data_IF_951851675334
#
_entry.id   IF_951851675334
#
_cell.length_a   1.000
_cell.length_b   1.000
_cell.length_c   1.000
_cell.angle_alpha   90.00
_cell.angle_beta   90.00
_cell.angle_gamma   90.00
#
_symmetry.space_group_name_H-M   'P 1'
#
loop_
_entity.id
_entity.type
_entity.pdbx_description
1 polymer ?
#
# COMPACT_ATOMS: atom_id res chain seq x y z
N UNK A 1 24.24 -1.91 -3.60
CA UNK A 1 23.41 -0.83 -2.92
C UNK A 1 21.90 -1.19 -3.22
N UNK A 2 21.23 -1.21 -2.25
CA UNK A 2 19.81 -1.80 -1.91
C UNK A 2 18.89 -1.00 -1.88
N UNK A 3 18.11 -1.08 -3.24
CA UNK A 3 17.29 0.00 -3.33
C UNK A 3 15.95 -0.66 -2.32
N UNK A 4 15.71 -0.55 -1.49
CA UNK A 4 14.74 -0.81 -0.46
C UNK A 4 13.68 0.07 -0.65
N UNK A 5 12.71 -1.01 -1.85
CA UNK A 5 11.09 -0.27 -2.09
C UNK A 5 10.01 0.18 -1.62
N UNK A 6 11.24 1.18 0.09
CA UNK A 6 10.40 1.53 1.27
C UNK A 6 9.84 2.93 0.30
N UNK A 7 9.01 3.17 0.00
CA UNK A 7 7.64 4.15 0.01
C UNK A 7 8.65 5.35 0.23
N UNK A 8 8.57 5.98 -1.32
CA UNK A 8 8.13 7.37 -1.39
C UNK A 8 7.54 8.03 -0.47
N UNK A 9 7.28 9.34 -0.04
CA UNK A 9 6.78 10.06 1.12
C UNK A 9 5.11 9.86 1.04
N UNK A 10 4.79 9.29 -0.22
CA UNK A 10 3.53 8.97 0.12
C UNK A 10 3.05 7.13 0.46
N UNK A 11 3.86 6.66 0.98
CA UNK A 11 3.58 5.05 2.14
C UNK A 11 2.65 4.34 0.57
N UNK A 12 3.25 4.56 -0.89
CA UNK A 12 2.38 3.51 -1.84
C UNK A 12 3.10 2.46 -2.42
N UNK A 13 2.57 1.30 -2.50
CA UNK A 13 2.88 0.39 -3.14
C UNK A 13 2.94 0.28 -4.75
N UNK A 14 3.27 0.51 -5.50
CA UNK A 14 3.16 0.54 -7.03
C UNK A 14 3.21 -1.07 -8.09
N UNK A 15 2.15 -1.14 -8.08
CA UNK A 15 2.41 -2.61 -8.74
C UNK A 15 3.11 -2.61 -10.31
N UNK A 16 2.90 -2.02 -11.07
CA UNK A 16 3.35 -1.88 -12.46
C UNK A 16 4.93 -1.37 -12.57
N UNK A 17 5.56 -0.94 -11.44
CA UNK A 17 6.75 -0.65 -11.12
C UNK A 17 7.71 -2.29 -10.78
N UNK A 18 6.56 -2.74 -9.75
CA UNK A 18 7.12 -4.08 -9.65
C UNK A 18 7.30 -4.62 -10.40
N UNK A 19 6.41 -4.70 -11.54
CA UNK A 19 5.97 -5.71 -12.57
C UNK A 19 6.90 -5.51 -13.55
N UNK A 20 7.38 -4.25 -13.63
CA UNK A 20 8.84 -3.76 -14.78
C UNK A 20 10.06 -4.19 -14.22
N UNK A 21 9.92 -4.08 -13.10
CA UNK A 21 11.44 -4.69 -12.65
C UNK A 21 11.51 -5.62 -12.64
N UNK A 22 10.44 -6.72 -12.49
CA UNK A 22 10.55 -8.31 -12.36
C UNK A 22 10.90 -8.45 -13.54
N UNK A 23 10.40 -7.94 -14.55
CA UNK A 23 10.01 -8.24 -15.96
C UNK A 23 8.81 -9.57 -16.37
N UNK A 24 8.06 -9.50 -15.30
CA UNK A 24 6.83 -9.90 -15.48
C UNK A 24 5.18 -8.63 -15.92
N UNK A 25 4.07 -9.37 -16.30
CA UNK A 25 3.16 -8.63 -16.58
C UNK A 25 2.42 -8.09 -15.18
N UNK A 26 1.71 -6.62 -15.25
CA UNK A 26 0.90 -6.64 -14.06
C UNK A 26 -0.03 -7.38 -13.63
N UNK A 27 -0.65 -8.33 -14.19
CA UNK A 27 -2.19 -9.07 -13.92
C UNK A 27 -1.01 -10.58 -13.05
N UNK A 28 0.62 -11.31 -13.48
CA UNK A 28 1.06 -11.72 -12.38
C UNK A 28 1.20 -11.04 -11.01
N UNK A 29 1.77 -9.85 -10.89
CA UNK A 29 1.81 -9.03 -10.00
C UNK A 29 0.28 -9.10 -9.06
N UNK A 30 -0.35 -9.12 -9.67
CA UNK A 30 -1.97 -9.07 -9.07
C UNK A 30 -2.03 -10.31 -8.04
N UNK A 31 -1.90 -11.55 -8.94
CA UNK A 31 -1.92 -12.79 -8.50
C UNK A 31 -1.11 -12.88 -7.19
N UNK A 32 0.14 -12.71 -7.00
CA UNK A 32 0.85 -12.71 -5.95
C UNK A 32 0.29 -12.13 -5.04
N UNK A 33 -0.36 -10.40 -5.14
CA UNK A 33 -0.79 -9.68 -3.92
C UNK A 33 -2.02 -10.79 -3.12
N UNK A 34 -3.56 -11.23 -4.21
CA UNK A 34 -4.19 -11.66 -3.86
C UNK A 34 -3.83 -12.96 -3.09
N UNK A 35 -2.71 -13.99 -3.15
CA UNK A 35 -2.15 -14.74 -2.54
C UNK A 35 -2.04 -14.31 -1.40
N UNK A 36 -0.66 -13.08 -0.73
CA UNK A 36 -0.46 -12.56 0.31
C UNK A 36 -2.07 -12.02 0.96
N UNK A 37 -2.66 -11.47 0.33
CA UNK A 37 -4.13 -11.13 1.03
C UNK A 37 -4.86 -12.13 1.31
N UNK A 38 -5.13 -13.12 0.63
CA UNK A 38 -5.51 -14.40 1.15
C UNK A 38 -4.82 -15.31 2.14
N UNK A 39 -3.26 -15.25 2.43
CA UNK A 39 -2.07 -15.51 3.81
C UNK A 39 -2.73 -14.75 4.85
N UNK A 40 -3.06 -13.55 5.03
CA UNK A 40 -3.22 -12.18 5.73
C UNK A 40 -1.50 -11.89 5.60
N UNK A 41 -0.61 -11.62 5.14
CA UNK A 41 0.25 -11.02 5.15
C UNK A 41 0.18 -9.75 3.85
N UNK A 42 -0.74 -9.29 3.28
CA UNK A 42 -1.13 -8.26 2.58
C UNK A 42 -2.71 -7.69 3.26
N UNK A 43 -2.71 -6.45 3.52
CA UNK A 43 -4.20 -5.92 3.47
C UNK A 43 -4.04 -4.66 2.79
N UNK A 44 -5.23 -4.27 1.85
CA UNK A 44 -4.99 -3.23 0.91
C UNK A 44 -6.36 -2.12 1.43
N UNK A 45 -6.45 -1.40 0.75
CA UNK A 45 -7.61 -0.24 1.55
C UNK A 45 -7.51 1.30 0.30
N UNK A 46 -8.44 1.23 0.10
CA UNK A 46 -8.91 2.39 -1.18
C UNK A 46 -9.46 3.43 -0.04
N UNK A 47 -8.47 4.63 -0.48
CA UNK A 47 -9.22 6.08 0.37
C UNK A 47 -8.77 7.08 -1.13
N UNK A 48 -9.93 8.13 -0.36
CA UNK A 48 -10.30 9.41 -1.55
C UNK A 48 -8.74 10.20 -0.82
N UNK A 49 -7.87 10.79 -0.33
CA UNK A 49 -7.43 11.91 -0.05
C UNK A 49 -8.29 13.06 -0.70
N UNK A 50 -8.49 14.19 0.06
CA UNK A 50 -8.76 15.61 -0.03
C UNK A 50 -8.12 16.05 -1.10
N UNK A 51 -8.57 16.77 -2.43
CA UNK A 51 -7.29 17.94 -3.01
C UNK A 51 -6.74 16.65 -4.16
N UNK A 52 -6.13 15.41 -4.06
CA UNK A 52 -5.86 14.45 -4.92
C UNK A 52 -6.68 14.06 -5.49
N UNK A 53 -6.89 14.11 -6.99
CA UNK A 53 -7.90 13.62 -7.98
C UNK A 53 -7.99 12.22 -7.72
N UNK A 54 -8.95 11.52 -7.36
CA UNK A 54 -9.42 9.94 -7.72
C UNK A 54 -9.20 9.05 -6.18
N UNK A 55 -9.56 7.95 -6.06
CA UNK A 55 -9.31 6.97 -5.28
C UNK A 55 -8.52 6.03 -5.62
N UNK A 56 -7.33 6.28 -4.11
CA UNK A 56 -6.06 5.59 -4.33
C UNK A 56 -6.41 4.46 -3.43
N UNK A 57 -5.69 3.41 -3.81
CA UNK A 57 -5.43 1.65 -3.33
C UNK A 57 -4.06 2.23 -2.52
N UNK A 58 -4.17 1.95 -1.26
CA UNK A 58 -3.20 1.57 -0.26
C UNK A 58 -2.91 0.09 0.51
N UNK A 59 -1.47 -0.23 -0.10
CA UNK A 59 -1.52 -1.67 0.70
C UNK A 59 -0.42 -1.78 1.81
N UNK A 60 -0.60 -2.87 2.65
CA UNK A 60 0.40 -2.96 3.96
C UNK A 60 0.59 -4.49 4.05
N UNK A 61 2.47 -4.69 3.81
CA UNK A 61 2.46 -5.94 3.74
C UNK A 61 2.99 -5.75 5.44
N UNK A 62 3.60 -7.46 5.78
CA UNK A 62 3.92 -7.59 7.07
C UNK A 62 4.19 -9.00 6.75
N UNK A 63 5.96 -9.23 7.96
CA UNK A 63 5.92 -10.48 7.41
C UNK A 63 5.27 -11.67 8.95
N UNK A 64 4.54 -11.25 9.55
CA UNK A 64 3.84 -11.69 10.11
C UNK A 64 2.16 -11.18 9.42
N UNK A 65 1.33 -12.38 10.46
CA UNK A 65 -0.22 -12.23 9.73
C UNK A 65 -0.70 -11.20 10.32
N UNK A 66 -1.36 -9.87 9.71
CA UNK A 66 -2.21 -8.69 10.13
C UNK A 66 -3.36 -9.24 10.74
N UNK A 67 -2.93 -8.78 12.37
CA UNK A 67 -4.40 -8.75 12.76
C UNK A 67 -5.51 -7.51 12.38
N UNK A 68 -6.71 -7.74 12.93
CA UNK A 68 -7.77 -6.61 12.56
C UNK A 68 -7.42 -5.62 13.62
N UNK A 69 -6.64 -5.91 14.63
CA UNK A 69 -6.48 -4.62 15.55
C UNK A 69 -5.23 -3.82 14.92
N UNK A 70 -4.48 -4.56 14.87
CA UNK A 70 -3.00 -3.97 14.13
C UNK A 70 -3.82 -2.95 12.67
N UNK A 71 -4.86 -3.83 12.20
CA UNK A 71 -5.05 -3.11 10.49
C UNK A 71 -5.88 -1.37 11.39
N UNK A 72 -6.50 -1.99 12.15
CA UNK A 72 -7.27 -0.72 12.47
C UNK A 72 -6.10 0.15 13.03
N UNK A 73 -5.01 0.12 13.59
CA UNK A 73 -4.10 1.21 13.97
C UNK A 73 -3.46 1.48 12.76
N UNK A 74 -3.25 0.52 11.60
CA UNK A 74 -2.66 0.97 10.61
C UNK A 74 -3.81 2.29 9.61
N UNK A 75 -4.61 1.71 10.06
CA UNK A 75 -5.66 2.52 9.13
C UNK A 75 -5.92 4.04 10.12
N UNK A 76 -5.97 4.06 11.44
CA UNK A 76 -6.13 5.87 11.93
C UNK A 76 -4.45 6.46 11.46
N UNK A 77 -3.70 6.06 11.43
CA UNK A 77 -1.96 6.19 11.13
C UNK A 77 -2.36 6.92 9.84
N UNK A 78 -2.98 6.13 8.41
CA UNK A 78 -3.01 6.86 7.16
C UNK A 78 -4.04 7.40 7.34
N UNK A 79 -4.71 7.52 8.10
CA UNK A 79 -6.03 8.86 7.63
C UNK A 79 -5.76 10.13 8.28
N UNK A 80 -4.90 9.84 9.72
CA UNK A 80 -3.43 10.76 10.11
C UNK A 80 -2.97 11.34 8.78
N UNK A 81 -2.09 10.59 8.49
CA UNK A 81 -1.19 11.25 7.45
C UNK A 81 -1.31 11.80 6.38
N UNK A 82 -2.63 11.25 5.69
CA UNK A 82 -3.52 11.81 4.39
C UNK A 82 -3.98 13.16 4.81
N UNK A 83 -4.64 13.49 6.33
CA UNK A 83 -4.94 14.80 6.95
C UNK A 83 -3.46 15.86 7.50
N UNK A 84 -2.34 15.02 7.20
CA UNK A 84 -1.89 16.15 7.77
C UNK A 84 -0.68 16.21 6.35
N UNK A 85 -0.80 15.80 5.74
CA UNK A 85 -0.17 15.78 3.95
C UNK A 85 -1.03 16.58 3.51
N UNK A 86 -2.21 17.28 4.07
CA UNK A 86 -2.82 18.19 3.06
C UNK A 86 -2.76 19.58 4.04
N UNK A 87 -2.42 19.46 5.39
CA UNK A 87 -1.73 21.17 6.14
C UNK A 87 -1.08 21.81 5.75
N UNK A 88 0.30 20.80 5.06
CA UNK A 88 1.56 21.11 4.44
C UNK A 88 1.19 21.79 3.19
N UNK A 89 0.05 21.58 2.87
CA UNK A 89 -0.12 22.25 1.21
C UNK A 89 -0.62 23.85 1.28
#
# INVERSE_FOLDING_TARGET
MMVILANHPNWQVYPDEIAKRKGVSRPTISKYFKILEEAGYLRQVRRKPPGRGGSHVFRFFSDRKISDFQFDIMLQRLDKAISDSFFEM
#
